data_IF_208569945147
#
_entry.id   IF_208569945147
#
_cell.length_a   1.000
_cell.length_b   1.000
_cell.length_c   1.000
_cell.angle_alpha   90.00
_cell.angle_beta   90.00
_cell.angle_gamma   90.00
#
_symmetry.space_group_name_H-M   'P 1'
#
loop_
_entity.id
_entity.type
_entity.pdbx_description
1 polymer ?
#
# COMPACT_ATOMS: atom_id res chain seq x y z
N UNK A 1 7.02 -6.20 -19.11
CA UNK A 1 6.80 -6.09 -17.59
C UNK A 1 5.68 -7.38 -17.21
N UNK A 2 5.16 -8.77 -16.57
CA UNK A 2 4.60 -9.34 -16.52
C UNK A 2 3.30 -9.14 -15.67
N UNK A 3 2.39 -9.15 -16.08
CA UNK A 3 0.71 -9.08 -15.68
C UNK A 3 0.52 -9.61 -14.17
N UNK A 4 0.02 -9.13 -12.78
CA UNK A 4 0.01 -9.78 -11.93
C UNK A 4 -1.57 -9.52 -11.30
N UNK A 5 -1.81 -10.80 -10.66
CA UNK A 5 -3.80 -10.69 -10.23
C UNK A 5 -3.20 -10.60 -8.75
N UNK A 6 -3.40 -9.39 -7.90
CA UNK A 6 -3.17 -9.53 -6.58
C UNK A 6 -4.41 -9.48 -5.73
N UNK A 7 -4.76 -10.49 -4.42
CA UNK A 7 -5.92 -9.93 -3.89
C UNK A 7 -5.99 -10.25 -2.24
N UNK A 8 -6.09 -9.45 -1.34
CA UNK A 8 -6.10 -9.53 -0.08
C UNK A 8 -7.10 -9.54 0.69
N UNK A 9 -7.89 -10.56 1.16
CA UNK A 9 -9.28 -10.36 1.44
C UNK A 9 -10.83 -10.20 0.95
N UNK A 10 -11.04 -9.13 0.78
CA UNK A 10 -11.75 -8.37 -0.18
C UNK A 10 -11.39 -7.61 -1.18
N UNK A 11 -9.86 -7.20 -0.88
CA UNK A 11 -9.45 -6.20 -1.92
C UNK A 11 -8.79 -6.89 -3.20
N UNK A 12 -8.61 -6.24 -4.34
CA UNK A 12 -7.86 -7.05 -5.28
C UNK A 12 -7.76 -5.84 -6.81
N UNK A 13 -6.22 -6.23 -7.27
CA UNK A 13 -5.98 -5.34 -8.18
C UNK A 13 -5.12 -6.14 -9.14
N UNK A 14 -5.04 -5.43 -10.46
CA UNK A 14 -4.76 -6.14 -11.58
C UNK A 14 -3.22 -4.85 -12.33
N UNK A 15 -2.56 -5.66 -11.98
CA UNK A 15 -0.98 -4.71 -12.08
C UNK A 15 0.16 -5.31 -13.10
N UNK A 16 0.65 -4.13 -13.89
CA UNK A 16 1.78 -4.67 -14.46
C UNK A 16 2.82 -4.33 -13.50
N UNK A 17 3.92 -5.09 -12.86
CA UNK A 17 4.72 -5.06 -12.46
C UNK A 17 6.33 -5.88 -12.83
N UNK A 18 7.15 -5.37 -11.96
CA UNK A 18 8.59 -5.96 -12.44
C UNK A 18 9.05 -7.37 -11.70
N UNK A 19 7.82 -7.68 -10.61
CA UNK A 19 7.95 -8.72 -9.37
C UNK A 19 6.67 -8.76 -8.74
N UNK A 20 6.51 -10.51 -8.23
CA UNK A 20 5.57 -10.42 -7.47
C UNK A 20 4.76 -9.39 -6.06
N UNK A 21 6.52 -9.73 -5.68
CA UNK A 21 6.82 -8.59 -3.99
C UNK A 21 5.72 -6.90 -4.42
N UNK A 22 6.66 -6.60 -6.08
CA UNK A 22 6.47 -5.34 -6.12
C UNK A 22 4.53 -4.87 -6.24
N UNK A 23 4.22 -6.40 -7.03
CA UNK A 23 2.56 -6.16 -7.26
C UNK A 23 2.11 -6.41 -6.07
N UNK A 24 2.59 -7.00 -4.58
CA UNK A 24 1.71 -7.19 -3.67
C UNK A 24 2.22 -5.66 -2.78
N UNK A 25 3.27 -5.52 -2.92
CA UNK A 25 3.44 -3.99 -1.82
C UNK A 25 2.75 -3.23 -2.95
N UNK A 26 2.30 -3.07 -3.48
CA UNK A 26 1.44 -1.60 -4.60
C UNK A 26 -0.16 -2.06 -4.04
N UNK A 27 -0.74 -3.52 -4.06
CA UNK A 27 -1.59 -3.78 -2.82
C UNK A 27 -2.13 -3.19 -1.47
N UNK A 28 -0.29 -3.01 -0.85
CA UNK A 28 -0.56 -2.48 0.30
C UNK A 28 -0.58 -1.19 0.36
N UNK A 29 0.23 -0.45 -0.74
CA UNK A 29 0.08 1.24 -0.31
C UNK A 29 -1.22 1.35 -1.02
N UNK A 30 -1.91 0.87 -2.17
CA UNK A 30 -3.68 0.99 -1.87
C UNK A 30 -4.37 1.39 -1.00
N UNK A 31 -3.75 -0.07 0.07
CA UNK A 31 -4.44 -0.31 1.48
C UNK A 31 -4.49 1.26 2.52
N UNK A 32 -3.13 1.16 2.04
CA UNK A 32 -2.69 2.18 3.04
C UNK A 32 -2.79 3.42 3.02
N UNK A 33 -2.98 3.94 1.64
CA UNK A 33 -3.15 5.08 1.04
C UNK A 33 -4.01 6.26 1.68
N UNK A 34 -4.76 5.97 1.99
CA UNK A 34 -5.79 6.43 3.09
C UNK A 34 -5.14 7.01 4.46
N UNK A 35 -4.42 6.24 5.01
CA UNK A 35 -4.00 6.23 6.44
C UNK A 35 -2.34 7.29 5.93
N UNK A 36 -2.05 7.45 4.91
CA UNK A 36 -0.47 8.47 4.82
C UNK A 36 -0.72 9.84 5.59
N UNK A 37 -1.85 10.11 5.74
CA UNK A 37 -1.59 11.49 6.70
C UNK A 37 -0.73 11.56 8.22
N UNK A 38 -0.87 10.17 8.91
CA UNK A 38 -0.66 9.97 10.14
C UNK A 38 1.17 10.53 10.29
N UNK A 39 1.81 10.33 9.12
CA UNK A 39 3.52 10.66 8.60
C UNK A 39 3.58 12.37 8.89
N UNK A 40 2.37 13.06 8.86
CA UNK A 40 2.52 14.65 8.24
C UNK A 40 2.01 15.20 9.85
N UNK A 41 1.91 14.39 10.50
CA UNK A 41 1.31 14.55 12.08
C UNK A 41 2.72 14.66 13.30
N UNK A 42 2.63 15.70 13.33
CA UNK A 42 3.91 15.48 14.64
C UNK A 42 3.51 15.38 16.15
N UNK A 43 2.50 14.89 16.34
CA UNK A 43 1.96 14.84 17.72
C UNK A 43 2.24 13.34 17.97
N UNK A 44 1.99 12.40 16.78
CA UNK A 44 2.36 11.10 16.57
C UNK A 44 3.35 10.49 16.57
N UNK A 45 3.92 9.57 17.36
CA UNK A 45 5.38 8.55 17.81
C UNK A 45 5.02 8.10 16.06
N UNK A 46 6.71 7.11 16.12
CA UNK A 46 6.70 6.13 15.69
C UNK A 46 6.01 5.12 16.00
N UNK A 47 6.02 4.78 16.66
CA UNK A 47 5.10 3.53 17.26
C UNK A 47 3.41 3.88 17.72
N UNK A 48 2.60 5.52 18.04
CA UNK A 48 0.90 5.40 17.49
C UNK A 48 0.68 5.15 15.96
N UNK A 49 1.87 5.67 14.78
CA UNK A 49 1.87 5.52 13.35
C UNK A 49 1.96 4.07 13.14
N UNK A 50 2.75 2.79 13.87
CA UNK A 50 3.08 1.74 13.80
C UNK A 50 1.18 0.93 14.16
N UNK A 51 1.31 0.97 15.17
CA UNK A 51 -0.01 0.60 15.93
C UNK A 51 -1.48 1.26 15.20
N UNK A 52 -1.54 2.08 14.59
CA UNK A 52 -2.78 2.92 13.94
C UNK A 52 -2.54 1.96 12.12
N UNK A 53 -1.57 1.52 11.80
CA UNK A 53 -1.64 0.73 10.76
C UNK A 53 -1.96 -0.15 10.87
N UNK A 54 -1.55 -1.00 12.20
CA UNK A 54 -1.71 -2.67 12.65
C UNK A 54 -3.16 -2.67 12.67
N UNK A 55 -4.04 -1.92 13.57
CA UNK A 55 -4.91 -1.85 13.44
C UNK A 55 -6.33 -1.49 12.16
N UNK A 56 -5.95 -1.06 11.18
CA UNK A 56 -6.70 -0.90 9.89
C UNK A 56 -6.22 -2.09 9.46
N UNK A 57 -5.22 -2.53 9.23
CA UNK A 57 -4.30 -3.68 8.42
C UNK A 57 -5.65 -5.05 9.16
N UNK A 58 -5.20 -4.95 10.51
CA UNK A 58 -5.77 -6.16 11.24
C UNK A 58 -7.96 -6.17 11.18
N UNK A 59 -8.04 -4.65 10.89
CA UNK A 59 -10.19 -4.76 10.02
C UNK A 59 -10.28 -5.01 9.02
N UNK A 60 -8.99 -4.75 7.87
CA UNK A 60 -9.59 -4.25 6.55
C UNK A 60 -8.88 -5.25 5.55
N UNK A 61 -7.96 -6.18 6.33
CA UNK A 61 -6.58 -6.94 5.22
C UNK A 61 -7.04 -8.73 5.82
N UNK A 62 -6.57 -9.37 4.75
CA UNK A 62 -6.76 -10.64 5.44
C UNK A 62 -4.77 -10.45 5.97
N UNK A 63 -5.17 -11.78 6.82
CA UNK A 63 -3.41 -11.98 6.99
C UNK A 63 -2.39 -11.95 5.87
N UNK A 64 -2.39 -12.33 4.64
CA UNK A 64 -1.81 -12.43 3.55
C UNK A 64 -2.44 -11.94 2.41
N UNK A 65 -1.59 -11.55 1.46
CA UNK A 65 -1.62 -10.88 0.22
C UNK A 65 -1.52 -12.29 -1.17
N UNK A 66 -2.37 -12.85 -1.52
CA UNK A 66 -1.68 -13.85 -2.80
C UNK A 66 -2.06 -12.77 -4.33
N UNK A 67 -0.66 -13.52 -4.72
CA UNK A 67 -0.13 -12.32 -6.09
C UNK A 67 -0.21 -13.88 -6.74
N UNK A 68 -0.99 -13.91 -8.44
CA UNK A 68 -0.40 -14.79 -9.43
C UNK A 68 -0.16 -14.06 -10.85
N UNK A 69 0.20 -14.41 -11.84
CA UNK A 69 0.62 -14.49 -12.92
C UNK A 69 -0.61 -14.94 -13.83
N UNK A 70 -1.28 -15.86 -13.48
CA UNK A 70 -2.29 -16.40 -14.25
C UNK A 70 -3.74 -16.06 -14.12
N UNK A 71 -3.78 -15.27 -12.68
CA UNK A 71 -5.78 -15.10 -12.57
C UNK A 71 -5.82 -14.80 -11.02
N UNK A 72 -6.99 -15.05 -10.91
CA UNK A 72 -7.36 -14.31 -9.21
C UNK A 72 -7.58 -15.81 -8.50
N UNK A 73 -7.66 -16.09 -7.38
CA UNK A 73 -7.47 -17.21 -6.73
C UNK A 73 -7.01 -18.69 -6.88
N UNK A 74 -6.15 -18.55 -7.83
CA UNK A 74 -5.20 -19.73 -8.25
C UNK A 74 -4.65 -20.63 -7.28
N UNK A 75 -3.96 -21.83 -7.30
CA UNK A 75 -3.71 -21.83 -6.14
C UNK A 75 -1.77 -22.20 -6.21
N UNK A 76 -1.30 -21.41 -7.59
CA UNK A 76 -0.21 -21.23 -7.61
C UNK A 76 -0.08 -19.62 -7.28
N UNK A 77 -0.81 -19.16 -6.74
CA UNK A 77 -0.44 -17.55 -5.83
C UNK A 77 0.64 -17.89 -5.44
N UNK A 78 1.96 -16.92 -5.15
CA UNK A 78 2.50 -16.53 -3.96
C UNK A 78 1.78 -15.76 -2.87
N UNK A 79 2.16 -15.95 -1.49
CA UNK A 79 1.58 -15.92 -0.93
C UNK A 79 2.61 -14.75 -0.14
N UNK A 80 2.15 -13.67 0.59
CA UNK A 80 2.74 -12.26 1.26
C UNK A 80 2.30 -11.98 2.71
N UNK A 81 3.14 -12.11 3.87
CA UNK A 81 2.15 -11.64 4.89
C UNK A 81 2.27 -10.17 4.75
N UNK A 82 0.86 -9.72 5.42
CA UNK A 82 0.51 -8.54 5.18
C UNK A 82 1.31 -8.31 6.46
N UNK A 83 1.82 -8.69 7.68
CA UNK A 83 2.67 -7.81 8.75
C UNK A 83 3.94 -7.13 8.53
N UNK A 84 4.25 -8.29 7.58
CA UNK A 84 5.97 -8.32 6.67
C UNK A 84 5.57 -6.59 5.41
N UNK A 85 4.54 -6.97 4.97
CA UNK A 85 4.53 -5.92 3.53
C UNK A 85 4.31 -4.48 4.50
N UNK A 86 3.29 -4.89 5.32
CA UNK A 86 3.06 -3.38 6.43
C UNK A 86 4.16 -2.95 6.78
N UNK A 87 5.21 -3.77 7.77
CA UNK A 87 6.48 -3.41 8.27
C UNK A 87 7.21 -2.42 7.13
N UNK A 88 7.83 -2.83 6.15
CA UNK A 88 8.37 -2.59 4.43
C UNK A 88 7.93 -1.22 4.32
N UNK A 89 6.64 -1.18 4.24
CA UNK A 89 5.48 -0.08 3.73
C UNK A 89 5.73 1.05 4.48
N UNK A 90 5.51 0.67 5.93
CA UNK A 90 5.67 1.62 6.96
C UNK A 90 7.02 2.31 7.11
N UNK A 91 8.40 1.62 7.27
CA UNK A 91 9.61 2.04 7.19
C UNK A 91 9.94 2.96 5.67
N UNK A 92 9.23 2.38 4.87
CA UNK A 92 9.11 3.51 3.21
C UNK A 92 8.82 4.27 3.86
N UNK A 93 7.45 5.11 4.44
CA UNK A 93 6.65 6.28 4.30
C UNK A 93 7.75 6.86 5.72
N UNK A 94 7.88 6.69 6.74
CA UNK A 94 8.46 6.80 7.40
C UNK A 94 10.17 7.41 6.92
N UNK A 95 10.60 7.11 6.17
CA UNK A 95 12.20 7.26 5.66
C UNK A 95 11.48 8.50 4.50
N UNK A 96 10.50 8.80 3.69
CA UNK A 96 10.20 9.65 2.96
C UNK A 96 9.98 10.80 3.76
N UNK A 97 9.04 10.70 4.54
CA UNK A 97 8.34 11.85 5.39
C UNK A 97 9.75 12.55 5.71
N UNK A 98 10.89 11.73 6.43
CA UNK A 98 12.53 12.17 6.93
C UNK A 98 13.44 12.93 6.14
N UNK A 99 12.98 12.45 4.55
CA UNK A 99 13.61 12.87 3.47
C UNK A 99 12.95 14.26 3.59
N UNK A 100 11.89 14.44 3.67
CA UNK A 100 10.91 15.66 3.42
C UNK A 100 11.21 16.89 4.32
N UNK A 101 11.30 15.97 5.56
CA UNK A 101 11.79 17.24 6.28
C UNK A 101 13.22 18.01 6.60
N UNK A 102 13.96 17.18 5.83
CA UNK A 102 15.72 17.20 5.65
C UNK A 102 15.87 18.47 4.80
N UNK A 103 15.22 18.14 4.06
CA UNK A 103 15.28 18.96 2.32
C UNK A 103 14.85 20.52 2.95
N UNK A 104 14.08 20.86 3.97
CA UNK A 104 13.38 21.52 4.30
C UNK A 104 11.73 22.21 3.74
N UNK A 105 11.11 20.68 3.05
CA UNK A 105 10.16 21.14 2.75
C UNK A 105 8.65 20.83 4.28
N UNK A 106 7.58 21.57 4.29
CA UNK A 106 6.92 20.85 5.06
C UNK A 106 6.51 19.47 4.44
N UNK A 107 6.43 18.88 5.82
CA UNK A 107 5.48 17.83 5.45
C UNK A 107 4.43 17.77 4.96
N UNK A 108 4.81 17.62 3.01
CA UNK A 108 3.18 18.17 2.39
C UNK A 108 3.37 16.46 1.99
N UNK A 109 1.92 15.95 1.94
CA UNK A 109 1.05 14.81 1.82
C UNK A 109 2.18 13.92 0.68
N UNK A 110 2.61 12.92 1.49
CA UNK A 110 3.62 11.73 1.26
C UNK A 110 3.08 10.97 -0.25
N UNK A 111 1.98 10.98 -0.37
CA UNK A 111 1.00 11.08 -1.42
C UNK A 111 1.38 12.06 -2.46
N UNK A 112 1.50 12.00 -3.63
CA UNK A 112 1.36 13.33 -4.48
C UNK A 112 -0.02 13.57 -5.13
N UNK A 113 -0.70 14.42 -5.44
CA UNK A 113 -2.44 14.92 -5.36
C UNK A 113 -2.54 14.37 -7.02
N UNK A 114 -1.43 13.73 -7.60
CA UNK A 114 -1.85 13.36 -8.94
C UNK A 114 -2.43 11.82 -9.27
N UNK A 115 -2.40 11.42 -8.42
CA UNK A 115 -2.95 9.89 -8.35
C UNK A 115 -5.00 9.48 -8.42
N UNK A 116 -5.26 10.71 -7.87
CA UNK A 116 -6.76 11.04 -7.84
C UNK A 116 -6.97 11.07 -9.51
N UNK A 117 -6.26 10.80 -10.65
CA UNK A 117 -6.78 10.82 -12.12
C UNK A 117 -6.86 9.89 -12.74
N UNK A 118 -6.57 8.39 -12.00
CA UNK A 118 -5.99 6.90 -13.18
C UNK A 118 -7.44 6.65 -12.47
N UNK A 119 -8.11 5.85 -12.90
CA UNK A 119 -9.53 4.55 -12.92
C UNK A 119 -10.23 4.97 -12.23
N UNK A 120 -11.15 5.85 -12.54
CA UNK A 120 -13.05 5.51 -12.74
C UNK A 120 -13.25 5.19 -14.08
N UNK A 121 -13.48 4.13 -14.72
CA UNK A 121 -13.99 3.71 -16.04
C UNK A 121 -15.68 4.56 -15.47
N UNK A 122 -15.64 5.36 -16.53
CA UNK A 122 -16.50 6.58 -17.24
C UNK A 122 -17.74 5.39 -17.26
N UNK A 123 -18.92 5.77 -16.45
CA UNK A 123 -20.23 5.48 -16.39
C UNK A 123 -20.79 5.71 -17.85
N UNK A 124 -20.87 4.44 -18.70
CA UNK A 124 -21.99 4.76 -19.81
C UNK A 124 -23.42 5.21 -19.73
N UNK A 125 -23.24 6.55 -20.57
CA UNK A 125 -25.20 7.13 -20.53
C UNK A 125 -25.84 6.80 -19.91
#
# INVERSE_FOLDING_TARGET
MAKFYVSCGSQTLIISAPTAEFAAMRLMDEAMAAHAWIYDDADLSEQDRRDHLSLEALLHLSSTVRVSECGLGRSDAGEFEVPILLDQWHRLMTGVSRLFVSAGLEPRRVMPANLENVLYPKSPR
#
